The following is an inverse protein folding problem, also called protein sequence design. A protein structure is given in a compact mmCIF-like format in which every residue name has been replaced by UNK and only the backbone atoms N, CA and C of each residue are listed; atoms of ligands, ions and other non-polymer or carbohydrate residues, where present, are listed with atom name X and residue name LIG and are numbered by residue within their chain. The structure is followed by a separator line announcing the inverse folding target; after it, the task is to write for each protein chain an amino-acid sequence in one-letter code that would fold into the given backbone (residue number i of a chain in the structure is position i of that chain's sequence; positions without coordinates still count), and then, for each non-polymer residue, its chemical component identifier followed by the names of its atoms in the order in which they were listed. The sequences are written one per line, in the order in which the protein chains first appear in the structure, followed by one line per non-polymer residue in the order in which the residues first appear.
data_IF_401684596063
#
_entry.id   IF_401684596063
#
_cell.length_a   1.000
_cell.length_b   1.000
_cell.length_c   1.000
_cell.angle_alpha   90.00
_cell.angle_beta   90.00
_cell.angle_gamma   90.00
#
_symmetry.space_group_name_H-M   'P 1'
#
loop_
_entity.id
_entity.type
_entity.pdbx_description
1 polymer ?
#
# COMPACT_ATOMS: atom_id res chain seq x y z
N UNK A 1 3.34 5.10 -7.95
CA UNK A 1 2.69 5.14 -9.65
C UNK A 1 1.92 6.71 -10.25
N UNK A 2 2.19 7.38 -9.17
CA UNK A 2 1.93 9.02 -9.53
C UNK A 2 0.50 9.52 -9.37
N UNK A 3 -0.49 8.46 -9.61
CA UNK A 3 -1.74 8.26 -9.94
C UNK A 3 -2.62 8.21 -8.37
N UNK A 4 -3.53 8.46 -8.18
CA UNK A 4 -4.57 8.88 -6.69
C UNK A 4 -5.07 7.70 -6.52
N UNK A 5 -4.64 6.72 -5.57
CA UNK A 5 -5.48 5.67 -5.00
C UNK A 5 -6.05 5.90 -3.84
N UNK A 6 -7.04 4.99 -3.25
CA UNK A 6 -7.43 4.89 -1.78
C UNK A 6 -6.53 3.37 -1.53
N UNK A 7 -5.54 3.76 -0.43
CA UNK A 7 -5.59 2.22 0.45
C UNK A 7 -5.93 2.36 2.23
N UNK A 8 -6.29 1.21 2.74
CA UNK A 8 -6.57 0.77 4.09
C UNK A 8 -6.04 1.25 4.78
N UNK A 9 -6.56 2.41 5.71
CA UNK A 9 -5.54 3.04 7.07
C UNK A 9 -5.44 1.92 7.89
N UNK A 10 -5.89 0.83 7.84
CA UNK A 10 -5.79 0.13 8.88
C UNK A 10 -4.29 -0.23 9.73
N UNK A 11 -3.37 -0.84 8.87
CA UNK A 11 -2.37 -1.25 9.58
C UNK A 11 -1.46 0.12 9.91
N UNK A 12 -1.29 1.16 9.39
CA UNK A 12 -0.68 2.31 9.97
C UNK A 12 -1.59 2.52 11.21
N UNK A 13 -2.83 2.83 11.08
CA UNK A 13 -3.72 3.33 12.99
C UNK A 13 -2.75 1.86 13.90
N UNK A 14 -3.06 0.50 13.36
CA UNK A 14 -2.49 0.03 14.37
C UNK A 14 -0.94 -0.24 14.52
N UNK A 15 -0.21 0.28 13.88
CA UNK A 15 1.60 0.15 14.66
C UNK A 15 1.04 1.51 15.40
N UNK A 16 0.78 3.05 14.99
CA UNK A 16 0.88 4.19 15.76
C UNK A 16 -0.08 3.98 17.03
N UNK A 17 -1.07 3.10 17.33
CA UNK A 17 -1.85 2.62 18.32
C UNK A 17 -1.10 1.62 19.45
N UNK A 18 -0.39 0.54 18.61
CA UNK A 18 0.49 -0.40 19.28
C UNK A 18 1.77 0.18 19.71
N UNK A 19 2.18 0.75 18.94
CA UNK A 19 3.85 0.53 18.28
C UNK A 19 4.87 -0.30 17.96
N UNK A 20 3.65 -1.59 17.26
CA UNK A 20 4.10 -2.31 16.33
C UNK A 20 4.81 -2.01 15.28
N UNK A 21 6.33 -2.30 15.03
CA UNK A 21 6.79 -2.43 13.66
C UNK A 21 5.45 -3.20 12.20
N UNK A 22 5.96 -1.59 11.91
CA UNK A 22 4.68 -2.22 10.50
C UNK A 22 5.54 -2.27 9.43
N UNK A 23 5.60 -3.95 8.36
CA UNK A 23 6.68 -4.41 7.53
C UNK A 23 5.75 -4.30 6.47
N UNK A 24 5.77 -3.52 5.17
CA UNK A 24 5.86 -4.04 3.55
C UNK A 24 6.21 -5.15 3.12
N UNK A 25 5.35 -5.96 3.10
CA UNK A 25 5.66 -7.39 2.25
C UNK A 25 5.23 -7.54 0.52
N UNK A 26 5.88 -7.54 -0.46
CA UNK A 26 5.74 -7.98 -1.87
C UNK A 26 5.80 -9.26 -1.82
N UNK A 27 5.10 -10.15 -2.34
CA UNK A 27 4.95 -11.51 -3.12
C UNK A 27 5.00 -11.86 -4.87
N UNK A 28 5.91 -12.28 -5.20
CA UNK A 28 6.18 -12.78 -6.50
C UNK A 28 7.00 -14.07 -7.08
N UNK A 29 6.44 -14.34 -8.08
CA UNK A 29 6.94 -16.05 -8.59
C UNK A 29 7.83 -15.37 -9.64
N UNK A 30 8.81 -16.60 -9.40
CA UNK A 30 10.05 -16.90 -10.54
C UNK A 30 10.02 -18.00 -11.42
N UNK A 31 10.90 -18.59 -11.41
CA UNK A 31 10.86 -20.02 -12.32
C UNK A 31 10.95 -21.46 -11.80
N UNK A 32 10.97 -21.01 -10.50
CA UNK A 32 10.74 -22.19 -9.39
C UNK A 32 9.14 -22.26 -9.05
N UNK A 33 8.71 -22.94 -8.49
CA UNK A 33 7.15 -23.06 -8.42
C UNK A 33 6.59 -22.78 -6.95
N UNK A 34 7.77 -22.00 -6.51
CA UNK A 34 7.40 -21.50 -4.70
C UNK A 34 7.31 -19.77 -5.20
N UNK A 35 6.54 -19.53 -4.52
CA UNK A 35 5.95 -18.07 -4.06
C UNK A 35 7.30 -17.67 -3.60
N UNK A 36 7.79 -16.04 -3.69
CA UNK A 36 8.85 -15.64 -3.16
C UNK A 36 7.92 -14.59 -1.83
N UNK A 37 9.22 -14.20 -1.20
CA UNK A 37 8.17 -12.85 -0.23
C UNK A 37 9.53 -11.81 -0.01
N UNK A 38 9.31 -10.92 -0.01
CA UNK A 38 10.38 -9.47 0.14
C UNK A 38 10.03 -8.65 1.24
N UNK A 39 10.68 -9.19 2.66
CA UNK A 39 10.17 -7.96 3.87
C UNK A 39 10.76 -6.85 3.60
N UNK A 40 9.77 -5.25 3.11
CA UNK A 40 10.93 -4.18 2.63
C UNK A 40 11.31 -3.90 4.16
N UNK A 41 11.85 -2.33 4.22
CA UNK A 41 12.38 -1.72 5.52
C UNK A 41 10.74 -1.15 6.18
N UNK A 42 10.95 -1.18 7.59
CA UNK A 42 9.83 -1.03 8.46
C UNK A 42 9.36 0.63 8.13
N UNK A 43 8.13 1.02 7.99
CA UNK A 43 8.03 2.22 7.81
C UNK A 43 7.84 3.08 8.91
N UNK A 44 8.40 4.07 8.54
CA UNK A 44 8.71 4.74 9.94
C UNK A 44 7.36 5.97 10.15
N UNK A 45 7.34 6.28 11.43
CA UNK A 45 6.58 6.94 12.10
C UNK A 45 6.93 7.92 12.13
N UNK A 46 6.21 8.88 11.89
CA UNK A 46 6.86 10.90 11.49
C UNK A 46 6.61 10.81 12.73
N UNK A 47 7.61 11.56 12.99
CA UNK A 47 7.71 12.70 14.57
C UNK A 47 6.83 13.64 14.67
N UNK A 48 6.38 14.44 13.92
CA UNK A 48 5.37 15.58 13.66
C UNK A 48 4.25 15.43 13.29
N UNK A 49 3.23 16.31 13.42
CA UNK A 49 1.89 16.36 12.57
C UNK A 49 1.06 15.36 13.60
N UNK A 50 -0.72 15.53 12.90
CA UNK A 50 -1.42 15.11 13.59
C UNK A 50 -1.73 13.56 12.96
N UNK A 51 -2.12 13.15 14.33
CA UNK A 51 -2.68 11.50 13.95
C UNK A 51 -3.02 10.64 12.42
N UNK A 52 -3.68 11.73 11.76
CA UNK A 52 -4.50 11.52 10.42
C UNK A 52 -3.30 11.93 9.37
N UNK A 53 -2.08 12.85 9.70
CA UNK A 53 -1.24 13.30 8.92
C UNK A 53 -0.24 12.49 8.74
N UNK A 54 -0.29 11.83 9.98
CA UNK A 54 0.67 10.44 10.39
C UNK A 54 0.52 9.02 9.66
N UNK A 55 -0.67 9.10 10.38
CA UNK A 55 -1.35 7.84 9.03
C UNK A 55 -0.91 7.64 7.60
N UNK A 56 -1.63 9.10 7.30
CA UNK A 56 -1.74 9.48 5.60
C UNK A 56 -0.24 9.41 5.17
N UNK A 57 1.01 9.37 5.93
CA UNK A 57 2.09 9.41 5.47
C UNK A 57 2.57 7.95 5.45
N UNK A 58 2.28 7.23 6.17
CA UNK A 58 2.59 5.71 6.50
C UNK A 58 2.15 5.17 5.87
N UNK A 59 0.85 5.39 5.18
CA UNK A 59 0.10 4.75 4.39
C UNK A 59 0.62 4.71 2.79
N UNK A 60 0.96 6.04 2.39
CA UNK A 60 2.06 6.36 1.21
C UNK A 60 3.56 6.09 1.30
N UNK A 61 4.16 5.87 2.38
CA UNK A 61 5.71 4.58 2.24
C UNK A 61 4.93 3.00 2.45
N UNK A 62 3.88 2.52 2.71
CA UNK A 62 3.63 1.58 2.39
C UNK A 62 3.07 1.35 0.72
N UNK A 63 2.67 2.23 -0.07
CA UNK A 63 2.06 2.34 -1.42
C UNK A 63 3.70 2.46 -2.25
N UNK A 64 4.55 2.74 -1.56
CA UNK A 64 5.90 3.55 -2.50
C UNK A 64 6.13 1.88 -2.57
N UNK A 65 6.57 1.22 -1.09
CA UNK A 65 7.17 -0.33 -0.94
C UNK A 65 6.30 -1.05 -2.09
N UNK A 66 5.51 -1.23 -2.02
CA UNK A 66 4.16 -2.39 -2.75
C UNK A 66 4.28 -1.73 -4.83
N UNK A 67 4.07 -0.19 -4.84
CA UNK A 67 4.72 -0.05 -6.26
C UNK A 67 6.12 -0.40 -6.56
N UNK A 68 7.18 -0.43 -5.57
CA UNK A 68 8.40 -1.02 -5.68
C UNK A 68 8.57 -2.27 -6.55
N UNK A 69 7.72 -3.17 -5.40
CA UNK A 69 7.48 -4.79 -5.85
C UNK A 69 7.18 -5.04 -6.71
N UNK A 70 5.76 -4.14 -7.13
CA UNK A 70 5.44 -4.53 -8.23
C UNK A 70 5.65 -4.19 -9.67
N UNK A 71 6.11 -2.87 -9.59
CA UNK A 71 7.19 -2.42 -10.28
C UNK A 71 8.09 -3.48 -11.26
N UNK A 72 8.99 -4.04 -10.36
CA UNK A 72 10.01 -5.07 -10.51
C UNK A 72 9.21 -6.72 -11.15
N UNK A 73 7.71 -7.06 -10.63
CA UNK A 73 7.13 -8.14 -11.37
C UNK A 73 5.30 -8.00 -11.20
N UNK A 74 5.00 -7.18 -12.83
CA UNK A 74 3.96 -6.40 -12.82
C UNK A 74 3.53 -7.44 -13.06
N UNK A 75 3.72 -8.92 -13.66
CA UNK A 75 3.20 -9.77 -13.97
C UNK A 75 2.47 -10.34 -12.76
N UNK A 76 2.37 -10.27 -11.88
CA UNK A 76 2.19 -10.98 -10.53
C UNK A 76 1.54 -10.25 -9.90
N UNK A 77 1.31 -9.04 -10.36
CA UNK A 77 -0.05 -8.37 -9.57
C UNK A 77 -1.13 -8.10 -10.03
N UNK A 78 -2.06 -9.06 -9.27
CA UNK A 78 -3.73 -9.78 -9.84
C UNK A 78 -4.59 -8.41 -9.53
N UNK A 79 -4.20 -7.01 -10.12
CA UNK A 79 -5.27 -6.27 -9.80
C UNK A 79 -5.88 -5.97 -10.76
N UNK A 80 -7.08 -6.99 -11.29
CA UNK A 80 -7.69 -6.98 -12.58
C UNK A 80 -9.18 -6.11 -11.63
N UNK A 81 -9.08 -4.84 -10.58
CA UNK A 81 -10.20 -4.57 -10.74
C UNK A 81 -9.72 -2.62 -10.92
N UNK A 82 -10.54 -1.98 -10.86
CA UNK A 82 -10.36 -0.38 -10.99
C UNK A 82 -9.48 0.18 -9.48
N UNK A 83 -8.41 0.42 -9.40
CA UNK A 83 -7.64 1.12 -8.48
C UNK A 83 -7.86 2.48 -8.37
N UNK A 84 -7.34 2.97 -9.36
CA UNK A 84 -7.15 4.33 -9.14
C UNK A 84 -8.54 5.01 -9.35
N UNK A 85 -8.42 6.13 -8.70
CA UNK A 85 -9.58 7.36 -8.54
C UNK A 85 -10.21 7.56 -10.16
N UNK A 86 -8.99 8.09 -10.83
CA UNK A 86 -9.78 8.66 -12.21
C UNK A 86 -10.46 7.83 -13.22
N UNK A 87 -10.35 6.64 -12.24
CA UNK A 87 -11.07 5.16 -13.76
C UNK A 87 -12.55 5.19 -13.26
N UNK A 88 -12.52 5.92 -11.72
CA UNK A 88 -13.78 5.07 -11.09
C UNK A 88 -14.91 6.27 -12.00
N UNK A 89 -16.29 5.71 -12.19
CA UNK A 89 -17.46 5.81 -12.21
C UNK A 89 -18.12 6.90 -11.44
N UNK A 90 -18.27 8.02 -11.38
CA UNK A 90 -19.03 8.85 -10.23
C UNK A 90 -19.99 8.30 -9.78
N UNK A 91 -20.09 7.99 -8.30
CA UNK A 91 -21.25 6.80 -8.34
C UNK A 91 -22.68 8.12 -8.13
N UNK A 92 -23.28 7.38 -9.53
CA UNK A 92 -24.75 8.27 -9.39
C UNK A 92 -25.07 8.12 -7.98
N UNK A 93 -25.72 9.93 -7.94
CA UNK A 93 -26.70 10.39 -6.68
C UNK A 93 -27.50 8.87 -6.36
N UNK A 94 -27.74 9.07 -5.24
CA UNK A 94 -28.60 8.45 -5.03
C UNK A 94 -30.24 9.01 -5.38
N UNK A 95 -30.79 7.92 -6.52
CA UNK A 95 -32.19 8.86 -6.15
C UNK A 95 -33.61 8.40 -5.30
#
# INVERSE_FOLDING_TARGET
FGATARMPAGPALLAQQTGAMLLPVTLSYDSTPVMKGIIHPAVELPEEGTRAEKTAAMTQQLADAFALGIAEHPEDWHMLQRLWLDDLDPRGEPT
#
